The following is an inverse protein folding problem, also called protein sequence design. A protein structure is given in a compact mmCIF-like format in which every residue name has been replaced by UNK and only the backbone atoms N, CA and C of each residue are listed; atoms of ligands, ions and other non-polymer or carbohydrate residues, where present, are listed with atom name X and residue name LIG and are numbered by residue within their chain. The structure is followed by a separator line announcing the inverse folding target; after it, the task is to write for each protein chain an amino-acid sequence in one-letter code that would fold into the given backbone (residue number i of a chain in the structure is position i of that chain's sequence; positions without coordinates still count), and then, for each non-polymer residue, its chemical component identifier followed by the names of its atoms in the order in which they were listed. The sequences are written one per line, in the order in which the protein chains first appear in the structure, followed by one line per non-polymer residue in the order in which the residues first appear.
data_IF_844718525919
#
_entry.id   IF_844718525919
#
_cell.length_a   1.000
_cell.length_b   1.000
_cell.length_c   1.000
_cell.angle_alpha   90.00
_cell.angle_beta   90.00
_cell.angle_gamma   90.00
#
_symmetry.space_group_name_H-M   'P 1'
#
loop_
_entity.id
_entity.type
_entity.pdbx_description
1 polymer ?
#
# COMPACT_ATOMS: atom_id res chain seq x y z
N UNK A 1 7.12 -26.98 -17.57
CA UNK A 1 6.90 -28.12 -16.18
C UNK A 1 6.08 -28.05 -15.91
N UNK A 2 5.57 -29.24 -15.03
CA UNK A 2 4.74 -30.11 -14.73
C UNK A 2 3.89 -28.97 -13.66
N UNK A 3 2.55 -29.51 -14.02
CA UNK A 3 1.56 -28.34 -12.86
C UNK A 3 1.89 -28.21 -11.07
N UNK A 4 2.59 -29.15 -10.65
CA UNK A 4 2.70 -29.33 -9.48
C UNK A 4 4.51 -28.75 -9.30
N UNK A 5 4.75 -28.75 -10.05
CA UNK A 5 6.35 -27.74 -10.45
C UNK A 5 6.10 -26.84 -10.41
N UNK A 6 5.28 -26.00 -11.12
CA UNK A 6 4.44 -24.50 -11.45
C UNK A 6 3.73 -23.91 -10.02
N UNK A 7 3.12 -24.70 -9.15
CA UNK A 7 2.41 -24.74 -8.38
C UNK A 7 3.74 -24.31 -6.98
N UNK A 8 4.40 -25.19 -7.20
CA UNK A 8 5.55 -25.52 -6.02
C UNK A 8 6.31 -24.06 -6.03
N UNK A 9 6.90 -23.75 -7.04
CA UNK A 9 7.53 -22.30 -7.51
C UNK A 9 6.65 -21.16 -6.92
N UNK A 10 5.31 -20.90 -7.20
CA UNK A 10 4.36 -20.00 -6.87
C UNK A 10 4.20 -20.52 -5.81
N UNK A 11 4.10 -21.25 -4.77
CA UNK A 11 3.79 -21.40 -3.36
C UNK A 11 5.39 -21.30 -2.57
N UNK A 12 6.67 -20.40 -2.91
CA UNK A 12 7.16 -20.25 -2.27
C UNK A 12 6.92 -18.95 -1.92
N UNK A 13 6.31 -17.93 -2.37
CA UNK A 13 5.65 -16.62 -2.01
C UNK A 13 4.26 -16.40 -2.12
N UNK A 14 3.07 -17.35 -2.26
CA UNK A 14 1.85 -17.29 -2.41
C UNK A 14 1.54 -18.47 -1.42
N UNK A 15 0.31 -18.32 -0.94
CA UNK A 15 -0.58 -19.59 -0.26
C UNK A 15 -0.76 -20.63 -1.37
N UNK A 16 -1.02 -21.61 -1.73
CA UNK A 16 -1.66 -22.68 -2.44
C UNK A 16 -2.86 -22.02 -3.21
N UNK A 17 -4.02 -21.83 -2.49
CA UNK A 17 -5.34 -21.53 -2.63
C UNK A 17 -4.80 -20.37 -3.99
N UNK A 18 -4.08 -19.63 -3.76
CA UNK A 18 -3.14 -18.13 -4.32
C UNK A 18 -2.91 -18.52 -5.49
N UNK A 19 -1.78 -19.16 -5.42
CA UNK A 19 -1.09 -19.41 -6.77
C UNK A 19 -1.82 -20.25 -7.50
N UNK A 20 -2.79 -21.23 -7.35
CA UNK A 20 -3.63 -22.25 -7.95
C UNK A 20 -4.30 -20.74 -8.69
N UNK A 21 -5.34 -19.97 -7.90
CA UNK A 21 -5.89 -19.07 -8.93
C UNK A 21 -5.08 -18.05 -9.75
N UNK A 22 -4.03 -18.04 -9.69
CA UNK A 22 -3.02 -16.92 -10.91
C UNK A 22 -2.87 -17.73 -11.32
N UNK A 23 -2.17 -19.21 -11.60
CA UNK A 23 -2.32 -19.72 -12.48
C UNK A 23 -3.52 -20.08 -13.68
N UNK A 24 -4.62 -20.32 -13.13
CA UNK A 24 -5.86 -20.19 -13.70
C UNK A 24 -5.77 -18.71 -14.76
N UNK A 25 -5.29 -17.81 -14.01
CA UNK A 25 -5.64 -16.42 -14.51
C UNK A 25 -4.70 -16.01 -15.54
N UNK A 26 -3.56 -16.51 -15.70
CA UNK A 26 -2.69 -16.34 -16.62
C UNK A 26 -2.43 -17.45 -17.95
N UNK A 27 -2.82 -18.59 -17.87
CA UNK A 27 -2.82 -19.69 -18.20
C UNK A 27 -3.30 -19.60 -19.66
N UNK A 28 -2.89 -19.15 -20.82
CA UNK A 28 -3.06 -19.78 -22.14
C UNK A 28 -3.46 -21.17 -22.49
N UNK A 29 -4.53 -22.05 -22.71
CA UNK A 29 -4.86 -22.94 -22.90
C UNK A 29 -5.45 -22.86 -24.18
N UNK A 30 -5.80 -24.30 -24.79
CA UNK A 30 -7.10 -24.55 -25.75
C UNK A 30 -8.32 -24.43 -25.95
N UNK A 31 -8.73 -23.82 -24.54
CA UNK A 31 -10.00 -23.85 -24.25
C UNK A 31 -10.32 -22.22 -24.78
N UNK A 32 -9.69 -21.37 -24.91
CA UNK A 32 -9.51 -20.07 -24.97
C UNK A 32 -9.38 -19.91 -26.77
N UNK A 33 -10.80 -19.24 -27.11
CA UNK A 33 -11.12 -18.65 -28.14
C UNK A 33 -9.84 -17.58 -29.31
N UNK A 34 -8.97 -16.82 -28.57
CA UNK A 34 -8.05 -16.36 -29.09
C UNK A 34 -6.53 -16.23 -28.41
N UNK A 35 -5.65 -16.44 -28.51
CA UNK A 35 -4.37 -16.90 -27.89
C UNK A 35 -4.15 -15.28 -27.86
N UNK A 36 -4.16 -14.87 -26.33
CA UNK A 36 -3.79 -13.55 -26.23
C UNK A 36 -2.84 -13.43 -25.16
N UNK A 37 -1.09 -13.73 -25.41
CA UNK A 37 -0.10 -13.60 -24.90
C UNK A 37 0.31 -13.03 -23.89
N UNK A 38 0.01 -11.47 -23.98
CA UNK A 38 -0.01 -10.64 -23.59
C UNK A 38 -0.97 -10.56 -21.76
N UNK A 39 -1.70 -11.07 -21.90
CA UNK A 39 -2.80 -11.23 -20.93
C UNK A 39 -2.31 -12.74 -20.43
N UNK A 40 -2.72 -13.72 -20.97
CA UNK A 40 -2.06 -14.96 -20.63
C UNK A 40 -0.82 -15.81 -20.97
N UNK A 41 0.05 -14.96 -20.73
CA UNK A 41 1.27 -15.74 -21.06
C UNK A 41 1.88 -17.14 -20.30
N UNK A 42 1.28 -17.67 -19.89
CA UNK A 42 2.14 -18.65 -19.49
C UNK A 42 1.38 -20.10 -20.00
N UNK A 43 1.55 -20.72 -21.61
CA UNK A 43 1.29 -21.86 -22.55
C UNK A 43 0.81 -22.71 -21.85
N UNK A 44 -0.32 -23.59 -21.83
CA UNK A 44 -0.48 -24.77 -21.42
C UNK A 44 -0.53 -25.65 -23.01
N UNK A 45 0.02 -27.12 -22.52
CA UNK A 45 0.31 -28.15 -23.66
C UNK A 45 0.32 -29.22 -22.98
N UNK A 46 -0.48 -30.22 -23.34
CA UNK A 46 -1.03 -30.92 -22.71
C UNK A 46 -1.03 -30.64 -21.25
N UNK A 47 0.14 -31.80 -20.80
CA UNK A 47 0.35 -31.73 -19.20
C UNK A 47 1.25 -30.66 -18.77
N UNK A 48 1.91 -29.83 -19.55
CA UNK A 48 3.08 -28.92 -19.40
C UNK A 48 2.60 -27.74 -20.13
N UNK A 49 3.61 -26.70 -18.35
CA UNK A 49 3.31 -25.32 -19.09
C UNK A 49 4.67 -24.55 -19.24
N UNK A 50 4.26 -23.70 -20.25
CA UNK A 50 5.35 -23.37 -21.26
C UNK A 50 5.67 -21.80 -20.80
N UNK A 51 6.73 -21.50 -19.80
CA UNK A 51 6.88 -20.32 -19.31
C UNK A 51 8.03 -19.43 -20.15
N UNK A 52 7.64 -18.88 -21.07
CA UNK A 52 9.04 -17.79 -22.09
C UNK A 52 9.19 -16.35 -20.84
N UNK A 53 10.41 -16.47 -20.26
CA UNK A 53 10.55 -15.61 -19.52
C UNK A 53 11.13 -14.22 -20.14
N UNK A 54 11.25 -14.04 -21.45
CA UNK A 54 11.26 -12.59 -22.14
C UNK A 54 9.81 -11.67 -22.60
N UNK A 55 8.75 -13.28 -22.79
CA UNK A 55 7.10 -12.73 -22.49
C UNK A 55 6.62 -12.14 -21.20
N UNK A 56 7.23 -13.11 -20.49
CA UNK A 56 6.49 -12.68 -18.76
C UNK A 56 7.05 -12.00 -18.71
N UNK A 57 7.90 -11.16 -18.88
CA UNK A 57 8.90 -9.67 -18.35
C UNK A 57 7.97 -8.71 -19.28
N UNK A 58 7.79 -8.94 -19.94
CA UNK A 58 6.99 -7.76 -21.30
C UNK A 58 5.34 -7.44 -20.92
N UNK A 59 4.85 -9.16 -20.45
CA UNK A 59 3.19 -9.06 -19.76
C UNK A 59 3.05 -8.42 -18.85
N UNK A 60 2.01 -7.69 -18.59
CA UNK A 60 1.51 -6.64 -17.75
C UNK A 60 0.95 -7.72 -16.99
N UNK A 61 1.67 -8.37 -15.88
CA UNK A 61 1.11 -9.90 -15.23
C UNK A 61 -0.44 -8.79 -14.05
N UNK A 62 0.38 -7.67 -13.23
CA UNK A 62 -0.58 -6.67 -12.71
C UNK A 62 -1.72 -6.59 -13.42
N UNK A 63 -1.68 -5.95 -14.26
CA UNK A 63 -3.00 -5.52 -15.51
C UNK A 63 -3.30 -6.79 -15.48
N UNK A 64 -3.08 -7.38 -15.99
CA UNK A 64 -3.74 -8.98 -16.57
C UNK A 64 -4.70 -9.37 -15.63
N UNK A 65 -3.86 -9.83 -14.17
CA UNK A 65 -4.97 -10.29 -13.37
C UNK A 65 -5.87 -8.89 -12.71
N UNK A 66 -6.01 -7.94 -12.65
CA UNK A 66 -7.01 -6.82 -12.43
C UNK A 66 -8.16 -6.98 -13.27
N UNK A 67 -7.52 -7.41 -15.14
CA UNK A 67 -9.09 -6.99 -15.86
C UNK A 67 -9.30 -8.62 -16.11
N UNK A 68 -8.46 -9.85 -15.52
CA UNK A 68 -9.15 -11.26 -15.70
C UNK A 68 -10.08 -11.16 -14.23
N UNK A 69 -9.78 -10.64 -13.34
CA UNK A 69 -10.32 -10.48 -11.89
C UNK A 69 -11.82 -9.80 -11.59
N UNK A 70 -11.82 -8.87 -13.32
CA UNK A 70 -13.10 -8.35 -13.26
C UNK A 70 -12.50 -6.62 -11.70
N UNK A 71 -12.09 -6.63 -11.48
CA UNK A 71 -11.58 -5.48 -10.36
C UNK A 71 -12.15 -3.95 -10.35
N UNK A 72 -12.08 -3.83 -11.98
CA UNK A 72 -12.69 -2.46 -12.29
C UNK A 72 -14.75 -2.63 -12.31
N UNK A 73 -14.88 -3.88 -12.50
CA UNK A 73 -16.69 -3.82 -12.65
C UNK A 73 -16.72 -3.51 -11.11
N UNK A 74 -16.40 -4.18 -9.94
CA UNK A 74 -16.71 -4.57 -8.69
C UNK A 74 -16.83 -2.54 -7.88
N UNK A 75 -15.95 -1.71 -8.31
CA UNK A 75 -16.09 -0.52 -8.28
C UNK A 75 -17.15 0.46 -8.85
N UNK A 76 -17.63 -0.11 -9.32
CA UNK A 76 -19.04 0.87 -9.98
C UNK A 76 -20.09 1.21 -9.44
N UNK A 77 -20.34 0.32 -8.07
CA UNK A 77 -21.55 0.31 -7.12
C UNK A 77 -21.66 0.28 -5.66
N UNK A 78 -20.46 1.17 -5.19
CA UNK A 78 -20.10 0.67 -3.52
C UNK A 78 -18.95 1.58 -3.14
N UNK A 79 -19.11 1.05 -1.87
CA UNK A 79 -18.47 2.08 -0.80
C UNK A 79 -16.74 1.95 -1.10
N UNK A 80 -16.01 2.63 -1.44
CA UNK A 80 -14.26 1.89 -1.45
C UNK A 80 -13.62 1.18 -0.84
N UNK A 81 -13.64 0.35 -0.80
CA UNK A 81 -13.09 -1.04 -0.23
C UNK A 81 -12.08 -0.92 0.65
N UNK A 82 -10.74 0.14 0.07
CA UNK A 82 -9.63 0.64 0.58
C UNK A 82 -10.06 1.36 2.16
N UNK A 83 -10.88 2.14 1.72
CA UNK A 83 -11.15 2.74 3.02
C UNK A 83 -11.84 2.56 4.15
N UNK A 84 -13.06 1.90 3.40
CA UNK A 84 -13.33 0.95 4.42
C UNK A 84 -12.39 -0.12 5.60
N UNK A 85 -11.65 -0.46 4.64
CA UNK A 85 -10.96 -1.43 5.57
C UNK A 85 -10.36 -0.95 6.49
N UNK A 86 -9.43 0.80 6.07
CA UNK A 86 -8.39 1.43 6.59
C UNK A 86 -9.60 2.16 8.07
N UNK A 87 -11.03 2.30 7.45
CA UNK A 87 -12.15 3.14 8.75
C UNK A 87 -12.26 2.04 9.56
N UNK A 88 -12.27 0.37 9.41
CA UNK A 88 -12.56 -0.26 10.38
C UNK A 88 -11.04 -0.76 11.18
N UNK A 89 -10.17 -0.89 10.59
CA UNK A 89 -8.87 -1.09 11.42
C UNK A 89 -8.64 -0.21 12.34
N UNK A 90 -8.76 1.18 12.20
CA UNK A 90 -8.65 2.41 12.73
C UNK A 90 -10.11 2.46 14.12
N UNK A 91 -10.78 1.75 13.51
CA UNK A 91 -11.97 1.70 14.87
C UNK A 91 -11.56 0.18 15.62
N UNK A 92 -11.34 -0.42 15.32
CA UNK A 92 -10.53 -1.42 15.93
C UNK A 92 -9.18 -1.19 17.12
N UNK A 93 -8.71 -0.29 16.13
CA UNK A 93 -7.43 0.40 17.50
C UNK A 93 -8.34 1.31 18.45
N UNK A 94 -9.33 1.48 18.43
CA UNK A 94 -9.94 2.43 19.53
C UNK A 94 -10.28 3.81 18.75
N UNK A 95 -10.05 4.25 17.76
CA UNK A 95 -9.94 5.06 17.00
C UNK A 95 -11.62 5.61 17.06
N UNK A 96 -12.10 6.86 17.47
CA UNK A 96 -13.73 7.77 16.86
C UNK A 96 -13.50 7.72 15.35
N UNK A 97 -13.85 7.34 14.49
CA UNK A 97 -13.44 7.69 12.56
C UNK A 97 -14.77 7.69 12.13
N UNK A 98 -14.39 8.80 11.76
CA UNK A 98 -15.78 9.41 10.40
C UNK A 98 -15.27 9.49 9.24
N UNK A 99 -16.53 8.94 8.47
CA UNK A 99 -15.87 8.43 7.24
C UNK A 99 -16.45 9.74 5.93
N UNK A 100 -16.02 10.17 5.25
CA UNK A 100 -16.65 11.68 4.29
C UNK A 100 -17.01 12.56 4.59
N UNK A 101 -16.44 13.07 5.31
CA UNK A 101 -16.54 14.06 6.43
C UNK A 101 -16.57 15.46 5.68
N UNK A 102 -18.13 16.34 5.28
CA UNK A 102 -18.14 16.62 4.58
C UNK A 102 -18.57 18.29 5.49
N UNK A 103 -18.55 19.57 4.86
CA UNK A 103 -18.82 20.44 5.35
C UNK A 103 -20.31 21.52 5.30
N UNK A 104 -20.80 20.57 4.20
CA UNK A 104 -22.01 20.77 3.41
C UNK A 104 -22.35 20.65 1.94
N UNK A 105 -23.60 20.49 1.34
CA UNK A 105 -23.23 19.97 -0.23
C UNK A 105 -22.31 21.29 -0.98
N UNK A 106 -22.19 21.97 -0.72
CA UNK A 106 -20.87 23.33 -1.23
C UNK A 106 -19.98 23.71 -0.87
N UNK A 107 -19.40 22.90 -0.14
CA UNK A 107 -17.65 23.76 0.64
C UNK A 107 -17.25 23.62 -0.90
N UNK A 108 -16.44 24.67 -1.11
CA UNK A 108 -15.44 24.91 -1.88
C UNK A 108 -14.09 23.60 -1.16
N UNK A 109 -14.00 23.03 -0.06
CA UNK A 109 -13.37 22.58 0.75
C UNK A 109 -12.93 21.25 0.37
N UNK A 110 -13.60 20.90 -0.23
CA UNK A 110 -14.08 19.41 -0.73
C UNK A 110 -14.30 18.28 0.41
N UNK A 111 -14.21 17.25 0.59
CA UNK A 111 -14.81 16.07 1.35
C UNK A 111 -13.49 15.60 1.93
N UNK A 112 -13.47 15.18 3.55
CA UNK A 112 -12.91 14.58 4.19
C UNK A 112 -12.81 12.91 4.02
N UNK A 113 -12.13 12.03 3.42
CA UNK A 113 -12.52 10.60 2.95
C UNK A 113 -12.50 10.16 4.85
N UNK A 114 -11.53 10.28 4.92
CA UNK A 114 -11.49 9.72 6.62
C UNK A 114 -11.07 10.67 7.89
N UNK A 115 -11.85 10.75 8.50
CA UNK A 115 -11.29 11.65 10.01
C UNK A 115 -11.42 10.81 11.14
N UNK A 116 -9.97 10.39 12.29
CA UNK A 116 -10.25 9.79 13.39
C UNK A 116 -9.47 10.24 14.39
N UNK A 117 -9.88 10.23 15.52
CA UNK A 117 -9.10 10.38 16.89
C UNK A 117 -9.47 9.87 17.48
N UNK A 118 -8.16 9.79 19.13
CA UNK A 118 -7.47 8.60 19.96
C UNK A 118 -6.34 9.71 20.26
N UNK A 119 -7.00 9.69 21.68
CA UNK A 119 -5.80 10.09 23.09
C UNK A 119 -5.36 11.76 22.73
N UNK A 120 -6.33 12.84 22.09
CA UNK A 120 -5.95 13.66 22.18
C UNK A 120 -5.33 14.23 20.72
N UNK A 121 -4.90 13.63 19.56
CA UNK A 121 -4.97 13.55 18.55
C UNK A 121 -5.94 13.17 17.58
N UNK A 122 -5.66 14.40 16.24
CA UNK A 122 -6.75 14.14 15.39
C UNK A 122 -6.23 13.67 14.16
N UNK A 123 -6.56 12.90 13.43
CA UNK A 123 -5.90 12.27 11.87
C UNK A 123 -6.78 12.70 10.67
N UNK A 124 -6.26 12.92 10.02
CA UNK A 124 -7.27 13.34 8.46
C UNK A 124 -6.60 12.54 7.35
N UNK A 125 -7.28 11.52 6.63
CA UNK A 125 -6.64 11.13 5.33
C UNK A 125 -7.07 11.02 4.31
N UNK A 126 -6.69 11.18 3.50
CA UNK A 126 -7.40 11.41 2.23
C UNK A 126 -6.91 9.63 1.51
N UNK A 127 -8.06 9.09 0.94
CA UNK A 127 -7.91 7.81 0.65
C UNK A 127 -8.11 7.48 -1.03
N UNK A 128 -6.65 7.32 -1.58
CA UNK A 128 -6.77 6.95 -3.41
C UNK A 128 -6.44 5.68 -3.55
N UNK A 129 -7.32 4.34 -3.82
CA UNK A 129 -7.59 3.59 -3.99
C UNK A 129 -7.35 3.31 -5.80
N UNK A 130 -5.92 3.94 -6.12
CA UNK A 130 -5.58 3.62 -7.57
C UNK A 130 -4.74 2.57 -8.00
N UNK A 131 -4.85 1.84 -8.59
CA UNK A 131 -4.38 0.26 -8.74
C UNK A 131 -2.97 0.56 -9.09
N UNK A 132 -2.13 -0.16 -9.01
CA UNK A 132 -0.66 -0.25 -9.11
C UNK A 132 -0.90 0.14 -10.49
N UNK A 133 0.12 1.11 -10.96
CA UNK A 133 0.74 1.70 -12.64
C UNK A 133 1.43 0.87 -13.28
N UNK A 134 0.85 0.74 -14.43
CA UNK A 134 1.17 -0.60 -15.23
C UNK A 134 2.26 0.14 -16.30
N UNK A 135 2.16 1.25 -16.37
CA UNK A 135 3.14 2.55 -17.88
C UNK A 135 3.01 3.88 -17.25
N UNK A 136 4.21 4.89 -17.80
CA UNK A 136 4.14 6.08 -17.22
C UNK A 136 2.89 6.72 -16.90
N UNK A 137 2.18 6.75 -18.04
CA UNK A 137 0.59 7.50 -18.61
C UNK A 137 -0.23 7.24 -17.17
N UNK A 138 -0.20 5.75 -17.18
CA UNK A 138 -0.98 5.20 -15.59
C UNK A 138 -0.33 5.80 -13.92
N UNK A 139 0.73 5.85 -13.97
CA UNK A 139 2.00 6.47 -13.15
C UNK A 139 1.69 7.89 -12.82
N UNK A 140 1.14 8.52 -13.97
CA UNK A 140 0.94 10.17 -13.82
C UNK A 140 -0.36 10.25 -13.19
N UNK A 141 -0.72 9.57 -13.64
CA UNK A 141 -2.69 9.31 -12.97
C UNK A 141 -2.79 9.45 -11.59
N UNK A 142 -2.05 8.64 -10.72
CA UNK A 142 -1.47 8.24 -9.94
C UNK A 142 -0.89 9.44 -8.78
N UNK A 143 0.17 10.08 -9.71
CA UNK A 143 0.58 11.39 -9.06
C UNK A 143 -0.21 12.04 -9.26
N UNK A 144 -0.90 12.74 -9.68
CA UNK A 144 -2.10 13.50 -9.90
C UNK A 144 -3.05 13.20 -8.87
N UNK A 145 -3.22 11.98 -8.76
CA UNK A 145 -4.37 11.70 -7.48
C UNK A 145 -3.91 12.03 -6.69
N UNK A 146 -2.65 11.86 -5.83
CA UNK A 146 -1.80 12.35 -4.80
C UNK A 146 -1.87 13.72 -4.43
N UNK A 147 -1.74 14.12 -5.68
CA UNK A 147 -1.29 15.78 -5.78
C UNK A 147 -2.67 16.72 -5.25
N UNK A 148 -3.38 16.60 -5.57
CA UNK A 148 -5.05 16.30 -5.40
C UNK A 148 -5.15 16.56 -3.97
N UNK A 149 -5.29 15.17 -3.78
CA UNK A 149 -5.04 14.66 -2.07
C UNK A 149 -4.17 15.83 -1.09
N UNK A 150 -3.13 15.59 -1.54
CA UNK A 150 -2.42 16.78 -0.33
C UNK A 150 -2.75 18.10 -0.72
N UNK A 151 -3.27 19.13 -1.65
CA UNK A 151 -3.80 19.83 -1.63
C UNK A 151 -4.86 19.63 -0.50
N UNK A 152 -5.76 19.49 -1.11
CA UNK A 152 -7.13 18.93 -0.11
C UNK A 152 -6.85 19.20 1.63
N UNK A 153 -5.71 17.79 1.60
CA UNK A 153 -5.44 17.58 3.37
C UNK A 153 -4.95 19.11 3.66
N UNK A 154 -4.56 19.99 3.04
CA UNK A 154 -3.60 21.32 3.30
C UNK A 154 -4.67 22.23 3.98
N UNK A 155 -5.64 22.34 2.98
CA UNK A 155 -6.96 22.90 3.31
C UNK A 155 -8.21 22.67 4.34
N UNK A 156 -7.34 21.15 4.68
CA UNK A 156 -8.45 20.38 5.85
C UNK A 156 -7.65 20.77 6.62
N UNK A 157 -6.35 20.60 6.61
CA UNK A 157 -6.17 20.79 8.00
C UNK A 157 -5.81 22.48 8.87
N UNK A 158 -5.56 23.62 8.01
CA UNK A 158 -5.93 24.62 8.07
C UNK A 158 -7.50 24.86 9.11
N UNK A 159 -8.64 24.29 8.09
CA UNK A 159 -10.00 24.31 8.65
C UNK A 159 -10.18 23.71 9.84
N UNK A 160 -9.38 22.69 10.16
CA UNK A 160 -9.52 21.36 11.09
C UNK A 160 -8.62 22.23 12.48
N UNK A 161 -8.06 23.43 12.18
CA UNK A 161 -7.42 24.21 13.43
C UNK A 161 -8.20 25.49 14.37
N UNK A 162 -9.01 25.50 13.33
CA UNK A 162 -10.43 26.40 14.10
C UNK A 162 -11.66 25.61 15.13
N UNK A 163 -11.50 26.27 16.22
CA UNK A 163 -11.85 25.14 17.07
C UNK A 163 -13.76 25.10 16.62
N UNK A 164 -14.56 26.47 16.31
CA UNK A 164 -15.56 26.47 16.11
C UNK A 164 -15.83 25.52 15.04
N UNK A 165 -14.58 25.16 13.82
CA UNK A 165 -14.93 24.11 12.85
C UNK A 165 -15.14 23.05 13.14
N UNK A 166 -14.43 22.38 14.23
CA UNK A 166 -13.95 21.26 14.84
C UNK A 166 -15.33 20.86 15.82
N UNK A 167 -16.20 21.76 16.49
CA UNK A 167 -17.11 21.50 17.56
C UNK A 167 -18.33 21.34 16.27
N UNK A 168 -18.32 22.13 15.03
CA UNK A 168 -19.18 21.94 14.08
C UNK A 168 -19.11 20.59 13.87
N UNK A 169 -17.89 20.01 13.28
CA UNK A 169 -17.80 18.69 12.83
C UNK A 169 -17.95 17.35 14.15
N UNK A 170 -17.73 17.28 15.17
CA UNK A 170 -18.24 16.72 16.60
C UNK A 170 -19.22 16.58 16.75
N UNK A 171 -20.27 18.10 16.20
CA UNK A 171 -21.93 17.58 15.97
C UNK A 171 -22.45 16.70 15.45
N UNK A 172 -22.01 16.76 14.27
CA UNK A 172 -22.60 15.96 13.02
C UNK A 172 -21.92 14.72 13.13
N UNK A 173 -20.76 14.38 13.64
CA UNK A 173 -20.78 12.54 13.95
C UNK A 173 -20.77 12.40 15.49
N UNK A 174 -21.93 13.36 15.98
CA UNK A 174 -22.68 12.99 17.21
C UNK A 174 -21.05 12.30 18.18
N UNK A 175 -20.48 13.26 18.34
CA UNK A 175 -19.34 12.92 18.88
C UNK A 175 -19.26 14.19 19.76
N UNK A 176 -18.63 13.59 21.12
CA UNK A 176 -18.22 14.77 22.46
C UNK A 176 -16.89 14.56 22.77
N UNK A 177 -16.32 15.45 21.94
CA UNK A 177 -14.52 15.63 21.97
C UNK A 177 -14.39 16.75 23.12
N UNK A 178 -12.90 16.62 23.39
CA UNK A 178 -12.15 18.26 23.29
C UNK A 178 -11.71 18.43 22.38
N UNK A 179 -10.74 19.66 21.87
CA UNK A 179 -10.03 20.40 20.68
C UNK A 179 -8.97 19.39 20.93
N UNK A 180 -8.53 19.18 19.89
CA UNK A 180 -7.18 17.71 19.51
C UNK A 180 -6.08 19.19 20.03
N UNK A 181 -4.54 18.14 20.51
CA UNK A 181 -3.72 18.76 21.10
C UNK A 181 -2.69 18.49 19.78
N UNK A 182 -2.91 17.94 18.44
CA UNK A 182 -2.26 17.65 17.63
C UNK A 182 -3.06 17.54 16.40
N UNK A 183 -2.76 17.97 15.27
CA UNK A 183 -3.53 17.30 13.52
C UNK A 183 -2.39 16.77 13.45
N UNK A 184 -2.33 15.41 12.52
CA UNK A 184 -2.48 14.98 11.45
C UNK A 184 -2.52 14.37 10.82
N UNK A 185 -1.71 13.95 9.47
CA UNK A 185 -2.38 14.05 7.88
C UNK A 185 -2.00 12.83 7.62
N UNK A 186 -2.39 12.15 6.62
CA UNK A 186 -1.80 11.34 4.97
C UNK A 186 -2.29 11.18 3.92
N UNK A 187 -1.94 10.67 3.08
CA UNK A 187 -2.42 10.26 1.71
C UNK A 187 -2.10 8.96 1.67
N UNK A 188 -3.44 8.14 2.11
CA UNK A 188 -3.03 6.63 1.76
C UNK A 188 -3.95 5.88 0.52
N UNK A 189 -2.09 5.20 0.37
CA UNK A 189 -2.52 5.12 -1.55
C UNK A 189 -2.61 3.27 -1.45
N UNK A 190 -3.54 2.97 -2.54
CA UNK A 190 -3.61 1.49 -3.09
C UNK A 190 -2.22 0.45 -3.21
N UNK A 191 -1.59 1.09 -3.91
CA UNK A 191 -0.44 0.85 -4.13
C UNK A 191 0.70 1.53 -3.56
N UNK A 192 2.43 0.58 -3.83
CA UNK A 192 3.44 0.94 -3.53
C UNK A 192 4.20 2.43 -3.94
N UNK A 193 3.60 2.52 -5.63
CA UNK A 193 4.54 3.26 -6.19
C UNK A 193 5.24 4.46 -5.70
N UNK A 194 4.72 5.59 -4.89
CA UNK A 194 4.40 6.49 -4.43
C UNK A 194 4.63 6.81 -2.76
N UNK A 195 5.22 5.43 -2.07
CA UNK A 195 4.98 5.25 -0.80
C UNK A 195 6.10 6.09 -0.36
N UNK A 196 6.41 6.61 1.02
CA UNK A 196 7.48 7.09 1.55
C UNK A 196 7.57 8.18 0.90
N UNK A 197 7.22 8.96 0.15
CA UNK A 197 6.73 10.59 -0.48
C UNK A 197 6.49 11.22 0.48
N UNK A 198 6.67 12.47 0.03
CA UNK A 198 5.75 13.82 0.87
C UNK A 198 5.14 14.86 -0.21
N UNK A 199 3.97 15.08 -0.31
CA UNK A 199 3.10 15.40 -0.88
C UNK A 199 2.30 16.94 -0.31
N UNK A 200 2.84 18.11 -0.79
CA UNK A 200 2.21 19.10 0.30
C UNK A 200 3.19 19.27 1.42
N UNK A 201 3.99 18.41 1.88
CA UNK A 201 4.12 17.81 3.27
C UNK A 201 3.23 16.84 4.32
N UNK A 202 2.58 16.23 3.29
CA UNK A 202 1.65 15.26 3.86
C UNK A 202 3.06 14.47 3.62
N UNK A 203 2.56 12.87 4.31
CA UNK A 203 3.07 11.54 4.36
C UNK A 203 2.24 10.79 3.11
N UNK A 204 2.65 10.19 2.29
CA UNK A 204 1.90 9.16 1.45
C UNK A 204 2.17 7.57 1.57
N UNK A 205 1.48 6.80 1.89
CA UNK A 205 1.45 5.80 3.13
C UNK A 205 0.70 4.69 2.54
N UNK A 206 1.24 3.37 1.81
CA UNK A 206 0.10 2.16 1.64
C UNK A 206 -0.50 1.93 2.47
N UNK A 207 -1.97 1.74 2.23
CA UNK A 207 -3.13 1.52 2.54
C UNK A 207 -2.73 -0.30 3.72
N UNK A 208 -2.60 -0.92 3.04
CA UNK A 208 -2.44 -1.92 3.31
C UNK A 208 -1.29 -2.32 4.77
N UNK A 209 -0.13 -1.41 4.57
CA UNK A 209 0.61 -1.52 5.54
C UNK A 209 0.19 -0.36 6.56
N UNK A 210 -0.59 0.62 5.96
CA UNK A 210 -0.94 1.24 7.51
C UNK A 210 -2.36 0.40 8.32
N UNK A 211 -2.68 -0.28 7.24
CA UNK A 211 -3.90 -0.95 8.23
C UNK A 211 -2.94 -2.44 9.05
N UNK A 212 -1.93 -2.99 8.63
CA UNK A 212 -0.97 -3.94 9.41
C UNK A 212 -0.01 -2.66 10.68
N UNK A 213 0.13 -1.66 10.31
CA UNK A 213 0.91 -0.99 11.60
C UNK A 213 -0.88 -0.76 12.90
N UNK A 214 -1.65 -0.51 12.31
CA UNK A 214 -2.46 0.01 13.27
C UNK A 214 -3.47 -1.22 14.02
N UNK A 215 -3.12 -2.18 13.19
CA UNK A 215 -4.04 -3.00 13.45
C UNK A 215 -3.33 -4.36 14.49
N UNK A 216 -2.01 -5.28 13.46
CA UNK A 216 -1.57 -6.09 13.98
C UNK A 216 0.07 -5.86 14.56
N UNK A 217 0.66 -4.49 14.37
CA UNK A 217 2.14 -4.10 14.08
C UNK A 217 3.21 -4.90 14.09
N UNK A 218 2.75 -5.83 12.42
CA UNK A 218 4.04 -7.04 12.20
C UNK A 218 4.62 -6.75 11.30
N UNK A 219 5.88 -7.14 11.43
CA UNK A 219 7.01 -7.28 10.57
C UNK A 219 7.47 -8.47 10.24
N UNK A 220 7.23 -9.49 8.92
CA UNK A 220 7.37 -10.53 9.28
C UNK A 220 8.62 -10.32 8.39
N UNK A 221 9.90 -10.81 9.11
CA UNK A 221 11.08 -11.88 8.24
C UNK A 221 10.75 -13.17 8.30
N UNK A 222 11.71 -13.83 7.81
CA UNK A 222 11.97 -15.07 6.97
C UNK A 222 11.65 -16.06 8.01
N UNK A 223 12.23 -15.90 9.34
CA UNK A 223 12.08 -16.73 10.54
C UNK A 223 11.33 -16.19 11.66
N UNK A 224 11.25 -15.26 11.68
CA UNK A 224 10.22 -14.99 13.05
C UNK A 224 9.89 -12.99 12.65
N UNK A 225 8.76 -13.40 13.09
CA UNK A 225 7.77 -12.00 13.62
C UNK A 225 8.41 -10.71 14.58
N UNK A 226 8.63 -9.48 13.98
CA UNK A 226 9.03 -8.62 14.43
C UNK A 226 7.79 -7.77 15.16
N UNK A 227 7.95 -6.91 16.13
CA UNK A 227 6.85 -5.69 16.27
C UNK A 227 7.16 -4.77 16.26
N UNK A 228 6.37 -3.99 15.18
CA UNK A 228 6.74 -2.36 14.99
C UNK A 228 6.27 -1.32 16.01
N UNK A 229 5.49 -2.26 17.38
CA UNK A 229 4.66 -1.00 18.06
C UNK A 229 5.64 -1.66 19.22
N UNK A 230 5.95 -0.36 19.81
CA UNK A 230 6.88 -0.10 21.16
C UNK A 230 6.25 -0.93 22.26
N UNK A 231 5.21 -0.83 22.41
CA UNK A 231 4.44 -2.08 23.99
C UNK A 231 4.00 -2.98 22.88
N UNK A 232 3.01 -3.74 24.02
CA UNK A 232 2.86 -5.00 23.87
C UNK A 232 1.18 -5.04 23.20
N UNK A 233 0.78 -3.33 22.80
CA UNK A 233 -0.52 -2.92 22.61
C UNK A 233 -0.55 -1.74 21.60
N UNK A 234 -1.10 -1.18 20.31
CA UNK A 234 -0.87 -0.19 19.61
C UNK A 234 -1.13 1.13 20.72
N UNK A 235 -0.33 1.78 20.53
CA UNK A 235 -0.58 3.52 20.72
C UNK A 235 -0.50 4.39 19.62
N UNK A 236 -0.94 5.50 19.71
CA UNK A 236 -1.07 6.84 18.52
C UNK A 236 0.20 6.80 18.58
N UNK A 237 1.70 7.01 19.66
CA UNK A 237 2.88 7.35 19.14
C UNK A 237 3.43 6.27 18.14
N UNK A 238 2.97 4.75 17.96
CA UNK A 238 3.17 4.35 17.01
C UNK A 238 2.87 4.77 15.89
N UNK A 239 1.45 5.39 15.50
CA UNK A 239 1.16 5.54 14.48
C UNK A 239 1.91 6.90 13.72
N UNK A 240 2.18 7.65 14.79
CA UNK A 240 3.00 9.23 14.78
C UNK A 240 4.39 9.14 14.02
N UNK A 241 5.16 8.06 14.88
CA UNK A 241 6.36 7.34 14.28
C UNK A 241 6.38 7.04 12.46
N UNK A 242 5.29 5.79 12.80
CA UNK A 242 4.92 5.85 11.61
C UNK A 242 4.57 6.47 9.97
N UNK A 243 4.26 7.49 10.45
CA UNK A 243 3.85 8.34 9.30
C UNK A 243 4.84 9.55 9.46
N UNK A 244 6.40 9.59 9.84
CA UNK A 244 7.16 10.39 9.43
C UNK A 244 8.10 9.58 8.91
N UNK A 245 9.00 10.16 8.66
CA UNK A 245 10.37 9.12 8.19
C UNK A 245 10.71 8.44 8.59
N UNK A 246 10.76 8.12 9.96
CA UNK A 246 11.22 7.24 11.02
C UNK A 246 10.85 5.63 10.90
N UNK A 247 11.22 4.59 11.16
CA UNK A 247 10.42 3.53 11.07
C UNK A 247 10.66 2.59 10.00
N UNK A 248 9.60 2.08 9.36
CA UNK A 248 9.86 0.60 8.26
C UNK A 248 10.13 1.35 7.43
N UNK A 249 9.70 2.45 6.45
CA UNK A 249 9.97 2.72 5.64
C UNK A 249 11.44 3.46 5.31
N UNK A 250 12.07 4.06 6.71
CA UNK A 250 13.32 4.92 6.83
C UNK A 250 14.09 3.58 6.35
N UNK A 251 13.68 2.11 7.32
CA UNK A 251 14.67 1.12 7.01
C UNK A 251 14.59 0.56 6.32
N UNK A 252 13.68 0.74 5.17
CA UNK A 252 13.82 0.26 3.75
C UNK A 252 14.83 0.98 3.19
N UNK A 253 14.51 2.25 2.57
CA UNK A 253 15.83 2.87 2.27
C UNK A 253 17.12 2.71 2.45
N UNK A 254 17.15 2.88 3.60
CA UNK A 254 18.31 2.65 4.71
C UNK A 254 19.10 1.03 4.03
N UNK A 255 18.19 0.25 3.73
CA UNK A 255 18.61 -0.74 3.74
C UNK A 255 18.93 -0.80 1.78
N UNK A 256 18.39 -0.05 0.95
CA UNK A 256 19.56 -0.22 -0.55
C UNK A 256 20.83 0.14 -0.37
N UNK A 257 21.28 -0.32 -1.52
CA UNK A 257 22.60 -0.10 -2.25
C UNK A 257 22.29 0.53 -3.79
N UNK A 258 23.20 1.61 -3.37
CA UNK A 258 23.32 2.05 -4.81
C UNK A 258 24.31 0.98 -6.16
N UNK A 259 24.08 0.62 -6.98
CA UNK A 259 24.89 0.59 -8.12
C UNK A 259 24.17 0.82 -9.77
N UNK A 260 25.47 0.43 -10.16
CA UNK A 260 26.22 1.54 -11.26
C UNK A 260 25.71 0.75 -12.89
N UNK A 261 25.00 0.92 -13.46
CA UNK A 261 24.92 0.16 -15.12
C UNK A 261 25.95 1.08 -16.17
N UNK A 262 26.92 0.67 -16.01
CA UNK A 262 27.95 1.23 -17.53
C UNK A 262 27.55 0.71 -18.76
N UNK A 263 27.64 1.33 -19.34
CA UNK A 263 27.17 1.21 -20.79
C UNK A 263 28.29 1.90 -22.11
N UNK A 264 29.41 1.08 -22.13
CA UNK A 264 30.44 1.29 -23.47
C UNK A 264 29.50 1.89 -25.07
N UNK A 265 30.41 2.97 -25.41
CA UNK A 265 29.55 3.73 -26.77
C UNK A 265 31.43 4.10 -27.33
N UNK A 266 31.92 3.20 -27.59
CA UNK A 266 33.40 3.68 -28.20
C UNK A 266 34.30 4.36 -27.20
N UNK A 267 34.52 5.47 -27.17
CA UNK A 267 35.48 6.06 -25.90
C UNK A 267 34.37 6.96 -25.07
N UNK A 268 33.51 7.03 -24.71
CA UNK A 268 32.25 7.52 -24.27
C UNK A 268 31.67 6.26 -23.13
N UNK A 269 31.92 6.65 -22.36
CA UNK A 269 30.48 5.70 -20.65
C UNK A 269 29.54 6.35 -20.64
N UNK A 270 28.30 5.67 -20.75
CA UNK A 270 27.14 5.96 -19.84
C UNK A 270 27.24 5.70 -18.93
N UNK A 271 26.78 5.59 -17.59
CA UNK A 271 26.91 5.07 -16.27
C UNK A 271 25.62 5.74 -15.72
N UNK A 272 24.53 4.75 -15.37
CA UNK A 272 23.29 4.98 -15.24
C UNK A 272 23.32 4.70 -13.05
N UNK A 273 22.96 5.43 -12.42
CA UNK A 273 23.16 5.51 -11.00
C UNK A 273 21.69 4.58 -10.81
N UNK A 274 21.54 3.87 -9.80
CA UNK A 274 20.14 2.73 -9.71
C UNK A 274 20.30 2.37 -8.40
N UNK A 275 19.64 1.80 -7.68
CA UNK A 275 19.38 1.36 -6.40
C UNK A 275 18.63 -0.60 -6.40
N UNK A 276 19.63 -0.63 -5.91
CA UNK A 276 18.82 -2.44 -5.55
C UNK A 276 18.78 -2.54 -3.61
N UNK A 277 17.81 -3.51 -3.62
CA UNK A 277 17.19 -3.75 -2.33
C UNK A 277 18.13 -4.53 -1.70
N UNK A 278 19.28 -4.51 -0.79
CA UNK A 278 19.68 -5.63 0.12
C UNK A 278 19.47 -6.54 1.32
N UNK A 279 18.61 -7.51 0.70
CA UNK A 279 17.51 -8.45 1.75
C UNK A 279 18.65 -8.55 3.11
N UNK A 280 19.52 -8.75 2.93
CA UNK A 280 20.67 -8.85 4.49
C UNK A 280 20.65 -8.03 5.00
N UNK A 281 21.38 -6.61 4.74
CA UNK A 281 20.93 -5.57 5.49
C UNK A 281 19.75 -5.38 5.82
N UNK A 282 18.33 -5.33 4.89
CA UNK A 282 17.46 -4.63 5.46
C UNK A 282 17.15 -5.90 6.67
N UNK A 283 16.98 -7.11 6.90
CA UNK A 283 17.21 -8.33 7.80
C UNK A 283 18.11 -7.96 9.34
N UNK A 284 18.82 -7.61 9.16
CA UNK A 284 20.28 -6.91 9.96
C UNK A 284 19.35 -5.52 11.04
N UNK A 285 18.66 -4.66 10.02
CA UNK A 285 18.43 -3.47 10.45
C UNK A 285 16.98 -3.84 11.32
N UNK A 286 16.14 -4.61 10.78
CA UNK A 286 15.42 -5.09 11.71
C UNK A 286 15.43 -5.75 12.74
N UNK A 287 16.37 -6.55 13.11
CA UNK A 287 16.86 -7.45 14.02
C UNK A 287 17.18 -6.52 15.03
N UNK A 288 18.21 -5.12 14.65
CA UNK A 288 18.44 -4.57 15.60
C UNK A 288 17.63 -3.40 16.34
N UNK A 289 16.69 -3.46 14.95
CA UNK A 289 15.51 -2.21 15.58
C UNK A 289 14.35 -2.49 16.45
N UNK A 290 14.19 -4.13 16.18
CA UNK A 290 12.50 -4.25 16.74
C UNK A 290 12.73 -5.74 17.26
N UNK A 291 11.61 -5.67 18.02
CA UNK A 291 11.70 -6.75 19.37
C UNK A 291 11.34 -8.22 18.37
N UNK A 292 11.31 -9.28 18.93
CA UNK A 292 10.66 -10.06 18.40
C UNK A 292 9.29 -10.40 18.97
N UNK A 293 8.67 -10.50 18.48
CA UNK A 293 6.79 -11.31 18.82
C UNK A 293 6.94 -12.20 19.79
N UNK A 294 6.62 -12.13 21.24
CA UNK A 294 6.56 -13.60 21.36
C UNK A 294 5.87 -15.10 21.43
N UNK A 295 4.52 -14.26 20.12
CA UNK A 295 4.09 -15.64 19.87
C UNK A 295 4.14 -16.18 18.79
N UNK A 296 4.68 -16.01 18.01
CA UNK A 296 5.67 -16.23 16.64
C UNK A 296 6.31 -17.63 16.30
N UNK A 297 6.02 -18.77 16.68
CA UNK A 297 6.32 -19.99 15.98
C UNK A 297 6.01 -19.84 14.37
N UNK A 298 7.11 -19.49 13.17
CA UNK A 298 6.63 -19.46 11.96
C UNK A 298 5.81 -21.17 11.63
N UNK A 299 5.07 -20.98 11.33
CA UNK A 299 4.77 -21.96 10.16
C UNK A 299 4.96 -21.71 8.78
N UNK A 300 6.14 -22.48 8.69
CA UNK A 300 6.66 -23.15 6.89
C UNK A 300 5.53 -23.29 6.24
#
# INVERSE_FOLDING_TARGET
MQREQLLALLGTVLPQEKAERILALLVCDETRELVDLQYTPFLKIDDYYLLAPSLIANSNLVRNVAFANRLNADRIDGDDPMQAAVAQALRGAGFRVGVEVSDSKKSKTGDTDLVAYRDGVLYLFECKNAYHPCNPHEMRNSYDHIRKAGTQLTLRQQKFSEVAYQTKVWKTLGWNLPPPTAIRTAVLIANRVFTGTLIESHPVRQAHEFINVVSRGEIRGPETVYRFWDGDAFSTADLDRYLTRDGLLGDHFASLEQIDYAYTFGAKTLVLKSWTFNPEKHQEIIQARYQVKADSVAYC
#
